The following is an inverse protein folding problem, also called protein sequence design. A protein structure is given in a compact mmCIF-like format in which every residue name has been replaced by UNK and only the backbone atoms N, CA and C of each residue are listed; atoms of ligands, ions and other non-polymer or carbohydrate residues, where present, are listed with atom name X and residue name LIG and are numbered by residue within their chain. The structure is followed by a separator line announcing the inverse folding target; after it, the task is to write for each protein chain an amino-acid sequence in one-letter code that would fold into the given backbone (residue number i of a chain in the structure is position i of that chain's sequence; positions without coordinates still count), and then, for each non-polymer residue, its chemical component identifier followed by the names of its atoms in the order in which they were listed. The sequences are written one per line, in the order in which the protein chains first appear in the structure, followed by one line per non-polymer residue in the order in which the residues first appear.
data_IF_048053713412
#
_entry.id   IF_048053713412
#
_cell.length_a   1.000
_cell.length_b   1.000
_cell.length_c   1.000
_cell.angle_alpha   90.00
_cell.angle_beta   90.00
_cell.angle_gamma   90.00
#
_symmetry.space_group_name_H-M   'P 1'
#
loop_
_entity.id
_entity.type
_entity.pdbx_description
1 polymer ?
#
# COMPACT_ATOMS: atom_id res chain seq x y z
N UNK A 1 -8.48 -27.04 12.62
CA UNK A 1 -8.48 -26.37 11.88
C UNK A 1 -9.37 -25.23 13.09
N UNK A 2 -10.92 -26.11 13.95
CA UNK A 2 -11.08 -24.73 14.89
C UNK A 2 -10.31 -24.33 15.79
N UNK A 3 -9.46 -25.23 16.11
CA UNK A 3 -8.88 -24.70 17.68
C UNK A 3 -7.64 -23.60 16.91
N UNK A 4 -6.82 -23.81 15.81
CA UNK A 4 -6.20 -22.65 15.03
C UNK A 4 -7.04 -21.47 14.47
N UNK A 5 -7.97 -21.66 14.01
CA UNK A 5 -8.93 -20.05 13.77
C UNK A 5 -8.97 -19.37 15.36
N UNK A 6 -9.76 -19.75 15.99
CA UNK A 6 -9.77 -18.99 17.36
C UNK A 6 -8.24 -18.46 18.08
N UNK A 7 -7.24 -19.44 17.96
CA UNK A 7 -5.93 -18.92 18.50
C UNK A 7 -5.21 -17.50 17.64
N UNK A 8 -5.86 -17.43 16.29
CA UNK A 8 -5.89 -16.66 15.47
C UNK A 8 -6.39 -15.23 15.88
N UNK A 9 -7.57 -15.57 15.88
CA UNK A 9 -8.34 -14.32 16.46
C UNK A 9 -7.87 -13.78 17.62
N UNK A 10 -7.22 -14.26 18.73
CA UNK A 10 -7.11 -13.74 19.79
C UNK A 10 -5.96 -13.14 19.64
N UNK A 11 -4.75 -13.73 19.05
CA UNK A 11 -3.85 -12.77 18.30
C UNK A 11 -4.12 -11.98 17.85
N UNK A 12 -5.11 -11.55 16.85
CA UNK A 12 -5.21 -10.80 16.26
C UNK A 12 -5.68 -9.70 17.22
N UNK A 13 -6.39 -10.07 18.26
CA UNK A 13 -7.75 -8.87 18.96
C UNK A 13 -6.19 -8.68 19.77
N UNK A 14 -5.33 -9.17 20.41
CA UNK A 14 -4.14 -8.76 20.89
C UNK A 14 -3.57 -7.59 20.33
N UNK A 15 -2.98 -7.86 19.41
CA UNK A 15 -2.07 -7.23 18.44
C UNK A 15 -2.91 -5.71 17.75
N UNK A 16 -3.89 -5.71 18.27
CA UNK A 16 -4.86 -4.80 17.47
C UNK A 16 -4.81 -3.70 18.93
N UNK A 17 -5.05 -4.78 20.22
CA UNK A 17 -4.88 -3.86 21.36
C UNK A 17 -3.69 -2.92 21.45
N UNK A 18 -2.44 -3.60 21.14
CA UNK A 18 -1.43 -2.72 21.40
C UNK A 18 -1.38 -1.99 20.12
N UNK A 19 -1.39 -1.83 19.21
CA UNK A 19 -1.45 -0.93 18.70
C UNK A 19 -2.39 0.25 18.54
N UNK A 20 -3.52 0.49 19.05
CA UNK A 20 -4.83 0.86 19.82
C UNK A 20 -3.37 1.88 20.85
N UNK A 21 -2.74 1.19 22.00
CA UNK A 21 -1.95 2.14 22.91
C UNK A 21 -0.98 2.59 22.10
N UNK A 22 -0.24 2.14 20.92
CA UNK A 22 0.98 2.98 20.38
C UNK A 22 0.02 4.18 19.61
N UNK A 23 -1.27 4.27 18.75
CA UNK A 23 -1.61 5.33 18.55
C UNK A 23 -2.14 6.30 19.62
N UNK A 24 -2.84 5.74 21.03
CA UNK A 24 -2.93 6.82 21.76
C UNK A 24 -1.30 7.03 22.52
N UNK A 25 -0.23 6.67 22.52
CA UNK A 25 1.32 7.36 23.10
C UNK A 25 1.35 8.16 21.88
N UNK A 26 1.55 8.17 20.68
CA UNK A 26 1.73 8.90 19.58
C UNK A 26 0.93 9.98 19.48
N UNK A 27 -0.03 9.87 20.23
CA UNK A 27 -1.23 10.75 20.11
C UNK A 27 -0.89 12.04 21.37
N UNK A 28 -0.62 11.51 22.64
CA UNK A 28 0.29 12.10 23.59
C UNK A 28 1.24 13.00 23.17
N UNK A 29 1.95 12.48 22.86
CA UNK A 29 3.78 12.60 22.28
C UNK A 29 3.34 14.06 21.33
N UNK A 30 2.42 13.29 20.20
CA UNK A 30 2.52 14.86 19.56
C UNK A 30 1.65 16.30 20.02
N UNK A 31 0.58 15.90 21.25
CA UNK A 31 0.47 16.94 22.00
C UNK A 31 1.51 17.83 22.71
N UNK A 32 2.36 16.83 23.49
CA UNK A 32 3.38 17.58 24.05
C UNK A 32 4.66 18.12 23.05
N UNK A 33 4.91 17.59 21.69
CA UNK A 33 5.65 18.27 21.17
C UNK A 33 4.98 19.77 20.82
N UNK A 34 3.80 19.97 20.35
CA UNK A 34 2.72 21.16 20.02
C UNK A 34 2.78 22.16 21.14
N UNK A 35 2.91 21.91 22.54
CA UNK A 35 3.29 22.41 23.22
C UNK A 35 4.85 23.00 23.33
N UNK A 36 5.90 22.24 23.08
CA UNK A 36 7.50 23.17 23.30
C UNK A 36 7.54 23.71 21.89
N UNK A 37 6.89 23.45 20.99
CA UNK A 37 6.33 24.46 19.32
C UNK A 37 6.24 25.68 19.48
N UNK A 38 5.08 25.04 20.53
CA UNK A 38 4.10 26.85 20.83
C UNK A 38 5.19 27.48 21.39
N UNK A 39 5.86 26.89 22.74
CA UNK A 39 6.88 28.40 23.20
C UNK A 39 7.72 28.37 22.61
N UNK A 40 8.63 27.45 21.87
CA UNK A 40 9.96 27.98 20.85
C UNK A 40 9.10 29.08 20.14
N UNK A 41 8.20 29.10 19.28
CA UNK A 41 7.35 30.19 18.81
C UNK A 41 7.42 31.57 19.31
N UNK A 42 6.79 31.44 20.49
CA UNK A 42 6.41 32.22 21.10
C UNK A 42 8.06 33.11 21.43
N UNK A 43 9.45 32.31 21.87
CA UNK A 43 10.66 32.92 22.29
C UNK A 43 10.97 33.37 20.87
N UNK A 44 10.73 32.58 19.47
CA UNK A 44 11.01 33.29 18.65
C UNK A 44 10.51 34.54 18.03
N UNK A 45 9.61 34.92 18.78
CA UNK A 45 8.55 36.45 18.53
C UNK A 45 9.37 37.09 19.39
N UNK A 46 9.50 36.89 20.69
CA UNK A 46 10.26 37.97 21.73
C UNK A 46 11.54 38.15 21.13
N UNK A 47 12.50 37.47 20.67
CA UNK A 47 13.72 37.73 20.10
C UNK A 47 13.72 38.55 19.15
N UNK A 48 13.03 38.92 17.68
CA UNK A 48 12.39 40.12 17.24
C UNK A 48 12.41 41.40 17.40
N UNK A 49 12.19 41.58 18.63
CA UNK A 49 12.03 42.53 19.58
C UNK A 49 12.69 43.12 21.22
N UNK A 50 13.49 42.13 21.42
CA UNK A 50 14.03 41.77 22.81
C UNK A 50 15.75 41.28 22.72
N UNK A 51 16.30 41.20 23.57
CA UNK A 51 17.26 39.80 23.98
C UNK A 51 16.50 38.80 24.45
N UNK A 52 16.75 37.54 24.04
CA UNK A 52 16.62 36.46 24.50
C UNK A 52 17.21 35.38 25.23
N UNK A 53 17.23 34.99 26.09
CA UNK A 53 18.14 33.69 26.92
C UNK A 53 18.45 32.76 25.76
N UNK A 54 19.62 32.69 25.57
CA UNK A 54 20.30 31.66 24.06
C UNK A 54 20.49 30.23 25.15
N UNK A 55 20.54 29.89 26.42
CA UNK A 55 20.62 29.12 26.68
C UNK A 55 18.97 28.15 26.99
N UNK A 56 18.36 28.76 27.21
CA UNK A 56 16.74 28.13 26.90
C UNK A 56 16.37 27.84 25.74
N UNK A 57 16.80 28.99 24.50
CA UNK A 57 16.39 28.87 23.51
C UNK A 57 17.08 27.22 23.05
N UNK A 58 18.15 26.49 22.96
CA UNK A 58 19.29 26.04 22.63
C UNK A 58 18.86 24.49 23.05
N UNK A 59 18.50 24.75 24.51
CA UNK A 59 17.46 23.62 24.88
C UNK A 59 15.97 23.73 24.52
N UNK A 60 15.23 24.26 24.10
CA UNK A 60 13.78 23.86 23.93
C UNK A 60 14.01 23.15 22.09
N UNK A 61 15.37 23.91 21.93
CA UNK A 61 15.23 22.81 20.04
C UNK A 61 15.62 21.81 20.46
N UNK A 62 16.95 21.14 21.41
CA UNK A 62 17.19 20.24 21.61
C UNK A 62 15.72 19.19 22.07
N UNK A 63 15.34 19.83 22.57
CA UNK A 63 14.46 19.05 23.16
C UNK A 63 13.33 18.49 22.60
N UNK A 64 12.64 19.77 21.66
CA UNK A 64 11.65 19.56 20.03
C UNK A 64 12.39 18.60 19.28
N UNK A 65 13.63 18.64 19.10
CA UNK A 65 14.21 17.33 18.43
C UNK A 65 14.00 16.10 18.97
N UNK A 66 14.09 15.88 20.08
CA UNK A 66 14.59 14.72 20.99
C UNK A 66 12.91 14.38 20.86
N UNK A 67 11.83 14.73 20.84
CA UNK A 67 10.49 14.59 21.23
C UNK A 67 9.96 14.31 19.85
N UNK A 68 10.78 14.71 18.88
CA UNK A 68 10.14 14.46 17.15
C UNK A 68 11.00 13.36 16.86
N UNK A 69 12.14 12.74 17.21
CA UNK A 69 12.69 11.52 17.39
C UNK A 69 11.63 10.36 17.39
N UNK A 70 11.50 10.80 19.02
CA UNK A 70 10.68 9.68 20.03
C UNK A 70 9.40 9.62 19.22
N UNK A 71 8.85 10.39 18.63
CA UNK A 71 7.34 10.27 17.90
C UNK A 71 7.27 9.69 16.88
N UNK A 72 8.68 9.83 15.68
CA UNK A 72 8.89 9.18 14.90
C UNK A 72 9.35 7.43 15.32
N UNK A 73 10.15 7.40 16.46
CA UNK A 73 10.28 5.77 16.82
C UNK A 73 9.04 4.84 17.08
N UNK A 74 7.85 5.81 17.82
CA UNK A 74 6.71 4.77 18.38
C UNK A 74 5.70 5.43 16.85
N UNK A 75 5.92 6.14 15.76
CA UNK A 75 5.22 5.54 14.81
C UNK A 75 5.50 4.43 13.90
N UNK A 76 7.17 4.33 14.11
CA UNK A 76 7.81 3.16 13.00
C UNK A 76 7.24 1.65 13.39
N UNK A 77 6.80 1.80 15.18
CA UNK A 77 6.49 0.99 15.54
C UNK A 77 5.46 0.67 15.50
N UNK A 78 4.12 1.50 15.20
CA UNK A 78 3.09 0.98 14.99
C UNK A 78 2.71 0.57 13.71
N UNK A 79 3.57 1.10 12.96
CA UNK A 79 3.38 0.62 11.38
C UNK A 79 4.18 -0.58 11.28
N UNK A 80 4.76 -1.21 11.97
CA UNK A 80 5.45 -2.73 12.20
C UNK A 80 4.17 -3.39 12.27
N UNK A 81 3.88 -3.27 13.79
CA UNK A 81 2.20 -3.45 13.90
C UNK A 81 1.13 -3.87 13.45
N UNK A 82 0.62 -3.10 12.44
CA UNK A 82 -0.05 -3.36 11.32
C UNK A 82 0.50 -3.92 10.29
N UNK A 83 1.76 -4.01 9.84
CA UNK A 83 2.52 -4.65 8.66
C UNK A 83 2.01 -6.53 9.27
N UNK A 84 2.38 -6.24 10.81
CA UNK A 84 2.35 -7.59 11.38
C UNK A 84 0.71 -8.64 10.98
N UNK A 85 -0.30 -7.05 12.04
CA UNK A 85 -1.83 -7.71 11.49
C UNK A 85 -2.06 -7.87 10.77
N UNK A 86 -2.01 -7.25 9.54
CA UNK A 86 -2.34 -7.29 7.67
C UNK A 86 -1.91 -9.03 7.58
N UNK A 87 -0.01 -9.25 8.33
CA UNK A 87 0.29 -10.80 7.89
C UNK A 87 -0.99 -11.63 8.96
N UNK A 88 -1.38 -11.75 9.96
CA UNK A 88 -2.23 -12.74 10.71
C UNK A 88 -3.83 -12.54 10.16
N UNK A 89 -4.08 -11.36 9.66
CA UNK A 89 -5.45 -11.38 8.90
C UNK A 89 -5.51 -12.61 7.48
N UNK A 90 -4.20 -12.19 7.20
CA UNK A 90 -3.87 -12.43 5.57
C UNK A 90 -3.63 -14.75 5.34
N UNK A 91 -2.95 -14.62 6.50
CA UNK A 91 -3.02 -16.39 7.50
C UNK A 91 -4.19 -16.94 7.72
N UNK A 92 -5.29 -16.36 8.37
CA UNK A 92 -6.77 -16.30 8.85
C UNK A 92 -7.73 -16.59 7.47
N UNK A 93 -6.98 -15.45 6.75
CA UNK A 93 -8.12 -15.25 5.24
C UNK A 93 -7.73 -16.97 4.49
N UNK A 94 -6.37 -17.01 4.17
CA UNK A 94 -6.06 -18.59 3.99
C UNK A 94 -6.54 -19.82 3.96
N UNK A 95 -6.97 -19.73 5.78
CA UNK A 95 -7.37 -21.05 6.22
C UNK A 95 -8.72 -20.95 6.46
N UNK A 96 -9.56 -20.03 5.74
CA UNK A 96 -11.40 -20.01 5.61
C UNK A 96 -11.43 -20.71 4.22
N UNK A 97 -10.82 -20.24 3.48
CA UNK A 97 -10.57 -20.35 2.24
C UNK A 97 -11.64 -19.08 1.07
N UNK A 98 -11.70 -19.69 0.10
CA UNK A 98 -12.32 -18.33 -1.23
C UNK A 98 -13.97 -17.65 0.09
N UNK A 99 -14.26 -16.80 -0.65
CA UNK A 99 -15.70 -15.90 -0.26
C UNK A 99 -15.94 -15.40 -1.08
N UNK A 100 -17.36 -16.02 -1.69
CA UNK A 100 -17.87 -14.86 -2.76
C UNK A 100 -18.97 -14.16 -2.02
N UNK A 101 -18.67 -12.93 -2.84
CA UNK A 101 -19.42 -11.86 -2.37
C UNK A 101 -20.50 -11.17 -3.38
N UNK A 102 -21.90 -10.96 -2.65
CA UNK A 102 -23.04 -10.22 -3.62
C UNK A 102 -21.95 -9.26 -4.18
N UNK A 103 -22.32 -8.85 -5.19
CA UNK A 103 -21.57 -7.55 -6.00
C UNK A 103 -21.78 -6.31 -5.35
N UNK A 104 -22.77 -5.95 -4.46
CA UNK A 104 -22.65 -4.67 -4.16
C UNK A 104 -21.68 -4.97 -2.95
N UNK A 105 -21.56 -5.96 -2.02
CA UNK A 105 -20.15 -6.18 -1.28
C UNK A 105 -18.99 -6.20 -1.98
N UNK A 106 -18.97 -6.90 -2.54
CA UNK A 106 -17.80 -7.03 -3.32
C UNK A 106 -17.02 -5.74 -3.53
N UNK A 107 -17.84 -5.03 -4.37
CA UNK A 107 -17.37 -3.32 -5.09
C UNK A 107 -16.94 -2.88 -3.28
N UNK A 108 -17.78 -2.55 -2.72
CA UNK A 108 -17.35 -2.27 -1.26
C UNK A 108 -15.93 -2.63 -0.62
N UNK A 109 -15.81 -3.93 -0.46
CA UNK A 109 -14.59 -4.50 0.12
C UNK A 109 -13.62 -4.08 -1.01
N UNK A 110 -13.15 -3.98 -2.07
CA UNK A 110 -12.46 -3.63 -3.03
C UNK A 110 -12.11 -1.88 -3.27
N UNK A 111 -13.24 -1.51 -2.94
CA UNK A 111 -12.86 0.37 -2.57
C UNK A 111 -12.28 0.14 -1.17
N UNK A 112 -12.34 -0.07 -0.43
CA UNK A 112 -11.56 0.00 1.28
C UNK A 112 -10.22 -1.10 1.24
N UNK A 113 -10.40 -1.83 0.27
CA UNK A 113 -8.89 -2.30 -0.26
C UNK A 113 -7.81 -1.46 -0.41
N UNK A 114 -8.41 -0.69 -1.93
CA UNK A 114 -7.75 0.35 -2.67
C UNK A 114 -7.40 1.50 -1.33
N UNK A 115 -8.16 1.88 -0.87
CA UNK A 115 -8.47 2.65 0.61
C UNK A 115 -6.93 2.48 1.63
N UNK A 116 -6.92 1.27 1.69
CA UNK A 116 -6.32 0.83 2.87
C UNK A 116 -4.92 -0.08 2.04
N UNK A 117 -4.49 0.47 1.14
CA UNK A 117 -3.10 0.22 0.65
C UNK A 117 -2.36 1.23 0.86
N UNK A 118 -1.20 1.37 1.72
CA UNK A 118 -0.65 1.76 2.39
C UNK A 118 0.31 2.99 1.64
N UNK A 119 0.55 4.04 1.87
CA UNK A 119 1.85 4.98 1.17
C UNK A 119 2.81 4.25 1.79
N UNK A 120 3.68 4.38 0.75
CA UNK A 120 5.43 4.30 0.76
C UNK A 120 6.00 5.56 1.57
N UNK A 121 6.90 4.84 2.28
CA UNK A 121 7.48 5.78 2.96
C UNK A 121 8.82 5.90 3.37
N UNK A 122 9.88 6.25 2.29
CA UNK A 122 11.66 6.07 2.27
C UNK A 122 12.24 6.20 3.81
N UNK A 123 12.55 5.24 4.12
CA UNK A 123 13.72 5.35 5.64
C UNK A 123 14.77 6.93 5.34
N UNK A 124 14.70 7.64 6.17
CA UNK A 124 16.13 8.80 5.70
C UNK A 124 17.53 8.21 5.55
N UNK A 125 17.70 7.01 6.32
CA UNK A 125 18.45 6.56 7.09
C UNK A 125 19.67 5.86 6.06
N UNK A 126 18.89 5.26 5.26
CA UNK A 126 19.34 4.63 3.70
C UNK A 126 19.61 5.03 2.62
N UNK A 127 21.22 5.61 2.86
CA UNK A 127 21.75 6.75 1.66
C UNK A 127 22.41 5.53 0.95
N UNK A 128 21.27 5.91 -0.60
CA UNK A 128 21.87 5.52 -1.87
C UNK A 128 22.80 6.40 -2.34
N UNK A 129 24.00 6.25 -1.92
CA UNK A 129 25.20 7.15 -2.00
C UNK A 129 25.30 6.90 -3.90
N UNK A 130 24.60 8.02 -4.42
CA UNK A 130 25.61 8.32 -6.28
C UNK A 130 25.93 9.49 -5.97
N UNK A 131 27.20 9.46 -6.28
CA UNK A 131 28.48 10.04 -6.40
C UNK A 131 27.47 11.58 -7.41
N UNK A 132 27.11 12.68 -7.15
CA UNK A 132 27.50 13.85 -7.50
C UNK A 132 26.49 14.63 -7.93
N UNK A 133 25.63 14.74 -7.21
CA UNK A 133 24.58 15.96 -6.77
C UNK A 133 23.72 15.36 -5.39
N UNK A 134 23.82 16.31 -4.72
CA UNK A 134 23.26 16.16 -2.57
C UNK A 134 21.87 16.57 -2.97
N UNK A 135 21.32 15.09 -3.69
CA UNK A 135 19.68 15.04 -3.15
C UNK A 135 19.51 13.89 -3.13
N UNK A 136 18.97 13.04 -1.29
CA UNK A 136 19.22 11.93 -1.20
C UNK A 136 17.42 11.38 -1.90
N UNK A 137 17.27 11.24 -3.19
CA UNK A 137 16.04 10.48 -3.28
C UNK A 137 16.03 9.09 -3.52
N UNK A 138 15.47 9.02 -2.08
CA UNK A 138 14.64 7.35 -1.87
C UNK A 138 13.83 6.68 -2.90
N UNK A 139 15.01 6.16 -3.54
CA UNK A 139 14.09 5.75 -5.14
C UNK A 139 13.04 4.63 -4.56
N UNK A 140 11.52 4.77 -4.89
CA UNK A 140 10.73 4.02 -4.51
C UNK A 140 10.37 2.45 -4.70
N UNK A 141 10.62 1.59 -4.30
CA UNK A 141 10.79 0.08 -4.20
C UNK A 141 9.75 -0.54 -5.81
N UNK A 142 9.84 -2.18 -5.74
CA UNK A 142 8.88 -2.46 -6.83
C UNK A 142 7.82 -2.54 -6.27
N UNK A 143 6.93 -2.22 -7.05
CA UNK A 143 5.37 -2.33 -6.56
C UNK A 143 4.74 -1.03 -5.74
N UNK A 144 5.78 0.02 -5.99
CA UNK A 144 5.27 1.05 -4.76
C UNK A 144 4.44 1.91 -6.76
N UNK A 145 3.53 2.43 -6.62
CA UNK A 145 2.78 3.41 -7.19
C UNK A 145 2.68 2.67 -9.11
N UNK A 146 2.99 3.25 -9.50
CA UNK A 146 4.29 2.93 -11.54
C UNK A 146 5.05 1.87 -11.55
N UNK A 147 6.03 1.85 -10.13
CA UNK A 147 7.46 0.89 -10.27
C UNK A 147 7.09 -0.37 -10.55
N UNK A 148 7.30 -0.90 -11.50
CA UNK A 148 7.00 -2.40 -12.71
C UNK A 148 7.68 -3.16 -11.12
N UNK A 149 7.27 -4.60 -10.95
CA UNK A 149 7.57 -5.37 -10.63
C UNK A 149 9.13 -6.03 -11.11
N UNK A 150 9.90 -6.16 -10.11
CA UNK A 150 11.07 -7.21 -10.42
C UNK A 150 10.44 -8.74 -11.50
N UNK A 151 11.39 -8.55 -12.21
CA UNK A 151 11.72 -10.08 -13.34
C UNK A 151 11.35 -11.35 -11.95
N UNK A 152 12.16 -11.08 -10.35
CA UNK A 152 11.93 -12.18 -9.69
C UNK A 152 10.58 -12.27 -8.84
N UNK A 153 10.14 -11.23 -9.08
CA UNK A 153 8.81 -10.56 -7.90
C UNK A 153 7.71 -11.55 -8.47
N UNK A 154 7.40 -12.81 -7.31
CA UNK A 154 6.09 -13.52 -7.48
C UNK A 154 5.39 -13.07 -6.94
N UNK A 155 4.02 -12.65 -6.89
CA UNK A 155 2.78 -12.12 -6.25
C UNK A 155 2.10 -13.44 -5.59
N UNK A 156 2.13 -13.45 -3.92
CA UNK A 156 1.69 -14.38 -2.67
C UNK A 156 0.39 -14.66 -3.20
N UNK A 157 -0.40 -16.30 -2.81
CA UNK A 157 -1.88 -16.18 -2.43
C UNK A 157 -2.49 -15.29 -1.88
N UNK A 158 -3.82 -15.06 -2.30
CA UNK A 158 -4.47 -13.34 -2.13
C UNK A 158 -3.91 -12.38 -2.35
N UNK A 159 -2.78 -12.25 -3.39
CA UNK A 159 -2.24 -11.04 -3.79
C UNK A 159 -3.61 -11.01 -5.03
N UNK A 160 -3.69 -9.31 -5.26
CA UNK A 160 -4.81 -9.28 -6.31
C UNK A 160 -3.68 -8.94 -7.10
N UNK A 161 -4.32 -9.50 -8.68
CA UNK A 161 -3.60 -9.33 -9.69
C UNK A 161 -4.61 -8.60 -11.04
N UNK A 162 -3.93 -8.12 -11.87
CA UNK A 162 -4.90 -8.30 -13.30
C UNK A 162 -3.99 -9.38 -14.15
N UNK A 163 -5.11 -10.10 -14.75
CA UNK A 163 -5.09 -11.22 -15.22
C UNK A 163 -5.36 -11.01 -16.74
N UNK A 164 -4.36 -11.31 -17.45
CA UNK A 164 -5.27 -11.65 -19.19
C UNK A 164 -5.66 -13.04 -19.21
N UNK A 165 -7.03 -13.06 -19.36
CA UNK A 165 -7.65 -13.72 -19.37
C UNK A 165 -8.02 -14.74 -21.18
N UNK A 166 -8.11 -15.41 -21.68
CA UNK A 166 -8.92 -15.63 -22.93
C UNK A 166 -10.02 -15.51 -23.19
N UNK A 167 -10.63 -15.40 -23.51
CA UNK A 167 -12.29 -15.11 -24.05
C UNK A 167 -12.75 -16.04 -24.54
N UNK A 168 -13.82 -16.66 -24.16
CA UNK A 168 -14.02 -17.92 -24.70
C UNK A 168 -14.68 -18.45 -26.23
N UNK A 169 -14.45 -17.28 -27.00
CA UNK A 169 -15.20 -17.16 -27.74
C UNK A 169 -14.30 -16.40 -29.06
N UNK A 170 -13.44 -15.95 -29.14
CA UNK A 170 -12.48 -14.76 -29.89
C UNK A 170 -10.93 -15.87 -30.05
N UNK A 171 -11.08 -16.96 -30.95
CA UNK A 171 -10.06 -17.94 -31.42
C UNK A 171 -10.34 -17.25 -33.00
N UNK A 172 -10.66 -15.85 -33.20
CA UNK A 172 -10.57 -15.56 -34.60
C UNK A 172 -10.07 -14.36 -35.07
N UNK A 173 -9.65 -13.64 -34.08
CA UNK A 173 -9.29 -12.13 -34.68
C UNK A 173 -8.09 -11.69 -34.02
N UNK A 174 -6.87 -12.34 -35.03
CA UNK A 174 -5.41 -11.76 -34.68
C UNK A 174 -4.99 -10.88 -34.78
N UNK A 175 -5.78 -9.67 -35.15
CA UNK A 175 -5.39 -8.11 -35.63
C UNK A 175 -5.58 -6.80 -34.78
N UNK A 176 -6.01 -7.22 -33.82
CA UNK A 176 -6.25 -6.58 -32.46
C UNK A 176 -5.58 -7.05 -31.10
N UNK A 177 -4.80 -6.08 -30.24
CA UNK A 177 -4.11 -7.10 -29.01
C UNK A 177 -5.48 -6.47 -27.70
N UNK A 178 -6.68 -6.94 -28.17
CA UNK A 178 -7.82 -7.01 -28.01
C UNK A 178 -8.63 -7.99 -27.77
N UNK A 179 -8.14 -9.20 -28.00
CA UNK A 179 -8.57 -10.66 -27.93
C UNK A 179 -8.82 -11.16 -26.35
N UNK A 180 -8.12 -10.85 -26.01
CA UNK A 180 -7.93 -11.10 -24.26
C UNK A 180 -8.72 -10.21 -22.75
N UNK A 181 -9.41 -10.18 -22.44
CA UNK A 181 -10.51 -9.62 -21.37
C UNK A 181 -9.23 -9.54 -20.48
N UNK A 182 -9.09 -8.12 -19.86
CA UNK A 182 -7.91 -8.12 -18.41
C UNK A 182 -8.83 -8.04 -17.42
N UNK A 183 -8.86 -8.98 -16.41
CA UNK A 183 -9.99 -8.92 -15.30
C UNK A 183 -9.10 -8.86 -13.85
N UNK A 184 -9.72 -8.51 -12.77
CA UNK A 184 -9.53 -8.40 -11.43
C UNK A 184 -9.38 -9.85 -10.67
N UNK A 185 -8.37 -10.83 -10.48
CA UNK A 185 -8.13 -12.01 -10.21
C UNK A 185 -7.39 -11.74 -8.95
N UNK A 186 -7.57 -12.69 -7.99
CA UNK A 186 -6.66 -13.13 -6.52
C UNK A 186 -5.89 -14.17 -7.06
N UNK A 187 -4.78 -14.13 -6.81
CA UNK A 187 -3.46 -15.15 -6.90
C UNK A 187 -4.06 -16.65 -5.60
N UNK A 188 -4.29 -17.73 -6.44
CA UNK A 188 -4.27 -19.26 -5.40
C UNK A 188 -2.93 -19.52 -5.59
N UNK A 189 -2.02 -19.62 -5.80
CA UNK A 189 -0.97 -20.21 -6.29
C UNK A 189 -0.02 -19.98 -7.17
N UNK A 190 1.15 -20.22 -7.29
CA UNK A 190 2.30 -19.84 -8.71
C UNK A 190 3.03 -21.40 -8.19
N UNK A 191 3.03 -22.08 -9.35
CA UNK A 191 3.91 -23.29 -10.08
C UNK A 191 5.43 -22.43 -10.67
N UNK A 192 6.46 -22.87 -9.96
CA UNK A 192 7.75 -22.28 -10.31
C UNK A 192 8.15 -23.33 -11.04
N UNK A 193 7.88 -24.30 -11.06
CA UNK A 193 8.56 -25.21 -12.38
C UNK A 193 7.71 -24.63 -13.76
N UNK A 194 6.45 -25.01 -13.85
CA UNK A 194 5.64 -24.42 -15.04
C UNK A 194 5.89 -22.88 -15.45
N UNK A 195 6.09 -21.91 -14.40
CA UNK A 195 6.18 -20.43 -14.53
C UNK A 195 4.75 -20.25 -14.38
N UNK A 196 3.47 -21.02 -14.07
CA UNK A 196 2.19 -20.40 -14.24
C UNK A 196 1.26 -20.23 -12.52
N UNK A 197 0.76 -18.95 -13.12
CA UNK A 197 -0.03 -18.88 -12.03
C UNK A 197 -1.59 -19.83 -12.08
N UNK A 198 -2.45 -19.90 -11.27
CA UNK A 198 -3.74 -20.38 -10.40
C UNK A 198 -4.33 -19.19 -10.05
N UNK A 199 -5.12 -18.41 -10.69
CA UNK A 199 -5.68 -17.27 -10.07
C UNK A 199 -7.31 -17.31 -10.30
N UNK A 200 -7.93 -16.58 -9.75
CA UNK A 200 -9.22 -16.98 -9.19
C UNK A 200 -9.92 -15.61 -9.80
N UNK A 201 -11.38 -15.01 -10.43
CA UNK A 201 -11.98 -14.09 -10.78
C UNK A 201 -12.46 -13.90 -9.48
N UNK A 202 -12.78 -12.51 -9.42
CA UNK A 202 -12.99 -11.92 -7.75
C UNK A 202 -14.82 -12.02 -8.11
N UNK A 203 -15.15 -11.61 -9.62
CA UNK A 203 -16.45 -11.52 -9.47
C UNK A 203 -16.87 -12.86 -9.91
N UNK A 204 -17.48 -13.51 -8.73
CA UNK A 204 -17.91 -15.21 -8.82
C UNK A 204 -19.16 -14.83 -8.82
N UNK A 205 -20.35 -15.06 -8.98
CA UNK A 205 -21.59 -15.25 -8.29
C UNK A 205 -21.90 -15.84 -7.40
N UNK A 206 -22.43 -15.16 -6.28
CA UNK A 206 -23.36 -15.60 -5.15
C UNK A 206 -23.56 -17.21 -5.13
N UNK A 207 -22.79 -18.14 -4.68
CA UNK A 207 -23.11 -19.86 -4.23
C UNK A 207 -22.58 -19.85 -5.57
N UNK A 208 -22.21 -19.53 -6.45
CA UNK A 208 -20.91 -20.56 -7.81
C UNK A 208 -19.57 -20.53 -7.00
N UNK A 209 -18.84 -21.29 -7.83
CA UNK A 209 -17.51 -21.63 -7.65
C UNK A 209 -16.72 -20.51 -8.75
N UNK A 210 -16.16 -19.82 -7.58
CA UNK A 210 -15.44 -18.96 -8.86
C UNK A 210 -14.16 -19.70 -9.77
N UNK A 211 -14.26 -18.91 -11.01
CA UNK A 211 -13.65 -19.08 -12.29
C UNK A 211 -11.75 -19.04 -12.06
N UNK A 212 -11.70 -20.57 -12.03
CA UNK A 212 -9.97 -20.46 -11.81
C UNK A 212 -9.61 -20.50 -13.56
N UNK A 213 -8.43 -19.73 -13.39
CA UNK A 213 -7.91 -19.79 -14.68
C UNK A 213 -6.36 -20.06 -14.07
N UNK A 214 -5.43 -20.67 -15.36
CA UNK A 214 -4.30 -21.34 -15.10
C UNK A 214 -3.85 -20.16 -16.00
N UNK A 215 -2.63 -19.44 -16.05
CA UNK A 215 -2.18 -18.47 -16.73
C UNK A 215 -0.52 -18.34 -16.68
N UNK A 216 0.27 -17.90 -17.82
CA UNK A 216 1.52 -18.10 -17.88
C UNK A 216 1.80 -16.64 -17.02
N UNK A 217 3.18 -16.63 -16.04
CA UNK A 217 3.59 -15.07 -15.29
C UNK A 217 3.32 -13.87 -16.19
N UNK A 218 3.72 -14.41 -17.71
CA UNK A 218 3.81 -12.79 -18.50
C UNK A 218 1.93 -12.25 -19.30
N UNK A 219 1.20 -13.21 -18.19
CA UNK A 219 -0.20 -12.73 -18.27
C UNK A 219 -0.72 -12.21 -17.33
N UNK A 220 -0.19 -12.05 -16.10
CA UNK A 220 -0.06 -12.05 -15.00
C UNK A 220 0.51 -10.71 -14.16
N UNK A 221 -0.45 -9.52 -14.15
CA UNK A 221 0.09 -7.99 -13.67
C UNK A 221 -0.11 -7.96 -11.97
N UNK A 222 1.52 -7.80 -11.29
CA UNK A 222 0.66 -7.76 -9.71
C UNK A 222 0.38 -5.91 -9.66
N UNK A 223 -0.86 -6.12 -9.03
CA UNK A 223 -1.39 -4.44 -8.27
C UNK A 223 -0.18 -3.84 -7.74
N UNK A 224 0.16 -2.70 -7.43
CA UNK A 224 0.91 -1.85 -6.37
C UNK A 224 0.64 -2.84 -5.17
N UNK A 225 1.79 -2.87 -4.53
CA UNK A 225 1.96 -3.03 -2.94
C UNK A 225 1.69 -1.57 -1.81
N UNK A 226 2.41 -0.77 -2.36
CA UNK A 226 2.31 0.93 -1.91
C UNK A 226 1.52 1.63 -2.99
N UNK A 227 1.08 2.84 -2.03
CA UNK A 227 0.69 4.13 -2.70
C UNK A 227 2.21 4.57 -2.81
N UNK A 228 2.18 5.49 -3.94
CA UNK A 228 3.49 6.78 -4.41
C UNK A 228 3.23 8.01 -4.04
N UNK A 229 3.59 8.44 -2.80
CA UNK A 229 3.52 9.86 -2.35
C UNK A 229 4.30 10.64 -3.83
N UNK A 230 2.81 11.57 -4.05
CA UNK A 230 3.45 12.55 -5.33
C UNK A 230 4.12 13.43 -5.08
N UNK A 231 4.30 14.41 -3.32
CA UNK A 231 5.59 15.11 -3.55
C UNK A 231 6.67 14.42 -3.02
N UNK A 232 6.94 13.41 -2.48
CA UNK A 232 8.45 12.95 -2.32
C UNK A 232 8.84 11.60 -3.34
N UNK A 233 7.96 10.85 -3.84
CA UNK A 233 7.94 9.88 -4.95
C UNK A 233 7.58 10.01 -6.58
N UNK A 234 7.33 11.75 -6.82
CA UNK A 234 6.97 11.83 -8.11
C UNK A 234 6.91 11.43 -9.67
N UNK A 235 8.43 10.38 -9.17
CA UNK A 235 9.08 9.16 -9.92
C UNK A 235 8.45 7.82 -9.62
N UNK A 236 7.34 7.61 -9.37
CA UNK A 236 6.78 6.62 -9.10
C UNK A 236 5.43 6.84 -9.13
N UNK A 237 5.05 7.49 -9.94
CA UNK A 237 3.95 8.24 -10.22
C UNK A 237 3.65 8.14 -12.08
N UNK A 238 2.42 7.33 -12.63
CA UNK A 238 2.35 7.44 -13.83
C UNK A 238 2.03 8.55 -14.62
N UNK A 239 3.30 9.29 -16.07
CA UNK A 239 2.95 10.42 -16.01
C UNK A 239 1.62 10.88 -16.69
N UNK A 240 1.18 11.93 -16.95
CA UNK A 240 0.12 12.67 -17.88
C UNK A 240 0.84 11.84 -19.19
N UNK A 241 -0.57 11.31 -20.19
CA UNK A 241 -0.52 10.84 -21.22
C UNK A 241 0.10 9.58 -21.17
N UNK A 242 0.69 8.80 -20.14
CA UNK A 242 0.68 7.64 -20.30
C UNK A 242 -0.28 6.57 -20.33
N UNK A 243 -0.14 5.41 -21.41
CA UNK A 243 -1.05 4.28 -21.48
C UNK A 243 -1.48 3.37 -20.26
N UNK A 244 -2.49 3.17 -19.64
CA UNK A 244 -2.32 2.17 -18.70
C UNK A 244 -3.86 1.07 -18.93
N UNK A 245 -3.45 -0.02 -17.84
CA UNK A 245 -4.96 -0.68 -17.45
C UNK A 245 -5.54 0.31 -16.33
N UNK A 246 -6.71 0.46 -16.58
CA UNK A 246 -7.41 0.90 -15.14
C UNK A 246 -8.44 0.36 -15.28
N UNK A 247 -8.92 -0.36 -13.60
CA UNK A 247 -9.81 -0.77 -13.60
C UNK A 247 -11.28 0.43 -13.56
N UNK A 248 -11.97 -0.40 -14.52
CA UNK A 248 -13.57 0.82 -14.75
C UNK A 248 -14.43 0.51 -13.50
N UNK A 249 -14.80 1.82 -13.13
CA UNK A 249 -15.86 1.85 -12.16
C UNK A 249 -16.85 1.03 -12.23
N UNK A 250 -17.00 0.46 -10.58
CA UNK A 250 -17.91 -0.42 -10.30
C UNK A 250 -17.78 -1.70 -11.44
N UNK A 251 -16.72 -2.08 -11.92
CA UNK A 251 -16.47 -3.43 -12.79
C UNK A 251 -15.03 -4.08 -12.29
N UNK A 252 -15.23 -4.90 -12.45
CA UNK A 252 -13.78 -6.34 -12.17
C UNK A 252 -13.14 -6.27 -13.16
N UNK A 253 -13.20 -5.14 -13.75
CA UNK A 253 -12.07 -5.42 -15.35
C UNK A 253 -11.52 -4.15 -15.61
N UNK A 254 -10.16 -4.56 -16.27
CA UNK A 254 -8.94 -3.18 -16.97
C UNK A 254 -9.32 -3.16 -18.03
N UNK A 255 -9.32 -2.11 -18.59
CA UNK A 255 -9.29 -1.14 -19.60
C UNK A 255 -8.22 -0.43 -20.24
N UNK A 256 -7.62 -0.26 -21.21
CA UNK A 256 -6.67 0.59 -21.96
C UNK A 256 -7.15 1.93 -21.82
N UNK A 257 -6.52 2.52 -20.42
CA UNK A 257 -7.13 4.21 -20.48
C UNK A 257 -5.65 5.16 -21.12
N UNK A 258 -5.51 6.52 -21.31
CA UNK A 258 -5.05 7.93 -20.72
C UNK A 258 -5.05 8.28 -19.73
N UNK A 259 -3.65 8.63 -18.98
CA UNK A 259 -3.79 9.14 -17.66
C UNK A 259 -4.07 10.57 -18.27
N UNK A 260 -4.79 11.23 -17.77
CA UNK A 260 -5.29 12.58 -17.87
C UNK A 260 -5.40 13.33 -17.25
N UNK A 261 -4.59 13.40 -15.41
CA UNK A 261 -4.39 13.93 -14.22
C UNK A 261 -3.97 12.58 -13.67
N UNK A 262 -2.62 13.65 -12.90
CA UNK A 262 -1.69 13.00 -12.03
C UNK A 262 -2.26 13.42 -10.03
N UNK A 263 -1.78 12.50 -9.34
CA UNK A 263 -2.34 13.36 -8.01
C UNK A 263 -0.88 13.72 -7.53
N UNK A 264 -1.96 14.95 -7.01
CA UNK A 264 -1.08 16.44 -6.31
C UNK A 264 -0.51 16.29 -5.01
N UNK A 265 -1.68 15.41 -4.08
CA UNK A 265 -2.14 15.49 -2.65
C UNK A 265 -1.58 13.49 -2.38
N UNK A 266 -0.91 13.59 -1.30
CA UNK A 266 -1.23 12.49 -0.70
C UNK A 266 -2.94 12.44 -0.09
N UNK A 267 -3.97 11.34 -1.19
CA UNK A 267 -5.00 11.28 -0.73
C UNK A 267 -5.46 10.91 0.92
N UNK A 268 -5.65 11.38 1.74
CA UNK A 268 -5.97 11.66 3.28
C UNK A 268 -7.35 11.36 3.09
N UNK A 269 -7.74 10.04 3.25
CA UNK A 269 -9.30 10.03 3.94
C UNK A 269 -9.13 11.07 5.13
#
# INVERSE_FOLDING_TARGET
MMSSLTTGQVQLNEQTKELLTLCKTVMAESAEGNRTLSNLDALRRKQRNAKVNKSQLKSLYAQAISEAEHQKSTLLSALEKVAHIRQIEHDLRASIGPKNFRRGVLMSVLQENARSIPLWVGKPDEKLVFNIFRVAFFRAPSLCGAVPASTTTIAQPLDHVAALVPEPDVAATAACNLSEGCILAEVVSYDPDKRTYQVEDVDADEGKVPKQYTLARSKVIPLPKWKANPVTNPEAIFPKGSTVFALYPQTTCFYKAIVDEVPVHVSSV
#
